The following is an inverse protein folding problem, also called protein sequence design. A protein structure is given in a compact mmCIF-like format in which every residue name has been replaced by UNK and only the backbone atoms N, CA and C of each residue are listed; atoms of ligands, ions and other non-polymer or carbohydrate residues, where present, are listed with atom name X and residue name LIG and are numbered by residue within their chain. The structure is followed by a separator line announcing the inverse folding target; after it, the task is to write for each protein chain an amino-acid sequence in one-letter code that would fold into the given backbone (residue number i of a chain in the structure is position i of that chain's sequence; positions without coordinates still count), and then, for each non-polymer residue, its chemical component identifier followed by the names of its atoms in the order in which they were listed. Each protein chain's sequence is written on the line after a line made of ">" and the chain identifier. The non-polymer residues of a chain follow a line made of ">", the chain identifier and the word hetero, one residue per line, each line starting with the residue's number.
data_IF_117571470383
#
_entry.id   IF_117571470383
#
_cell.length_a   1.000
_cell.length_b   1.000
_cell.length_c   1.000
_cell.angle_alpha   90.00
_cell.angle_beta   90.00
_cell.angle_gamma   90.00
#
_symmetry.space_group_name_H-M   'P 1'
#
loop_
_entity.id
_entity.type
_entity.pdbx_description
1 polymer ?
#
# COMPACT_ATOMS: atom_id res chain seq x y z
N UNK A 1 -11.24 -16.34 12.15
CA UNK A 1 -10.67 -14.64 11.77
C UNK A 1 -9.33 -14.51 13.02
N UNK A 2 -7.79 -14.46 13.47
CA UNK A 2 -7.18 -14.36 14.17
C UNK A 2 -6.88 -13.00 14.29
N UNK A 3 -7.30 -12.30 15.73
CA UNK A 3 -6.97 -10.72 16.02
C UNK A 3 -4.96 -10.83 16.41
N UNK A 4 -5.10 -9.45 15.38
CA UNK A 4 -2.89 -9.85 15.81
C UNK A 4 -2.77 -8.01 16.62
N UNK A 5 -1.64 -8.52 17.14
CA UNK A 5 -1.67 -6.86 18.26
C UNK A 5 -0.48 -6.32 18.24
N UNK A 6 0.27 -7.13 17.35
CA UNK A 6 2.04 -6.91 16.96
C UNK A 6 2.32 -6.65 15.50
N UNK A 7 2.89 -5.68 14.93
CA UNK A 7 2.91 -5.48 13.83
C UNK A 7 4.40 -6.47 12.93
N UNK A 8 5.00 -6.92 14.01
CA UNK A 8 5.80 -8.14 13.53
C UNK A 8 5.10 -9.09 12.96
N UNK A 9 4.28 -9.51 14.26
CA UNK A 9 3.27 -10.48 13.25
C UNK A 9 2.78 -10.52 12.20
N UNK A 10 1.70 -9.15 11.41
CA UNK A 10 1.36 -8.46 10.64
C UNK A 10 1.96 -8.87 9.04
N UNK A 11 3.30 -8.41 9.71
CA UNK A 11 4.11 -8.43 8.66
C UNK A 11 4.13 -9.69 8.18
N UNK A 12 4.53 -10.75 9.37
CA UNK A 12 5.16 -12.01 8.76
C UNK A 12 4.00 -12.46 7.87
N UNK A 13 2.47 -12.32 8.18
CA UNK A 13 1.29 -12.64 7.39
C UNK A 13 0.76 -12.13 6.36
N UNK A 14 1.54 -10.67 5.82
CA UNK A 14 1.44 -10.20 4.74
C UNK A 14 2.81 -11.23 3.78
N UNK A 15 4.01 -11.22 4.16
CA UNK A 15 5.08 -12.23 3.23
C UNK A 15 4.58 -13.80 3.10
N UNK A 16 3.88 -14.14 4.34
CA UNK A 16 3.18 -15.42 3.80
C UNK A 16 1.99 -15.25 2.86
N UNK A 17 1.53 -14.32 2.41
CA UNK A 17 0.85 -14.01 1.10
C UNK A 17 -1.03 -14.25 1.90
N UNK A 18 -0.85 -13.42 3.16
CA UNK A 18 -2.02 -13.61 3.93
C UNK A 18 -2.63 -12.21 3.85
N UNK A 19 -3.86 -11.97 3.17
CA UNK A 19 -4.58 -10.49 3.79
C UNK A 19 -4.78 -10.11 5.12
N UNK A 20 -3.71 -8.78 5.45
CA UNK A 20 -4.05 -8.40 7.32
C UNK A 20 -4.79 -7.17 7.43
N UNK A 21 -5.47 -6.92 7.76
CA UNK A 21 -6.94 -5.79 7.78
C UNK A 21 -6.50 -5.26 8.96
N UNK A 22 -6.26 -3.98 8.71
CA UNK A 22 -6.01 -3.02 10.01
C UNK A 22 -7.36 -2.29 10.23
N UNK A 23 -7.72 -2.17 11.51
CA UNK A 23 -8.32 -1.43 12.91
C UNK A 23 -7.95 -0.51 13.83
N UNK A 24 -7.27 0.44 13.66
CA UNK A 24 -6.55 1.12 14.82
C UNK A 24 -7.07 2.70 14.62
N UNK A 25 -6.69 3.96 15.73
CA UNK A 25 -6.58 5.10 15.77
C UNK A 25 -7.79 5.21 14.79
N UNK A 26 -8.02 6.63 14.54
CA UNK A 26 -9.61 7.37 14.76
C UNK A 26 -9.79 6.89 13.34
N UNK A 27 -11.18 7.11 12.97
CA UNK A 27 -12.26 6.58 11.68
C UNK A 27 -11.33 7.50 10.68
N UNK A 28 -11.64 7.12 9.57
CA UNK A 28 -10.72 8.23 8.22
C UNK A 28 -12.14 8.62 8.00
N UNK A 29 -11.92 10.20 7.04
CA UNK A 29 -12.73 10.74 6.58
C UNK A 29 -12.49 10.75 5.27
N UNK A 30 -13.05 10.44 4.47
CA UNK A 30 -12.87 9.91 2.53
C UNK A 30 -13.25 8.55 1.90
N UNK A 31 -13.41 9.04 1.12
CA UNK A 31 -13.15 7.52 -0.15
C UNK A 31 -11.87 6.92 0.36
N UNK A 32 -11.10 7.01 0.36
CA UNK A 32 -9.71 5.63 0.66
C UNK A 32 -9.40 5.74 2.04
N UNK A 33 -9.05 4.60 2.25
CA UNK A 33 -8.58 3.80 3.45
C UNK A 33 -6.89 4.53 3.55
N UNK A 34 -6.34 4.86 4.43
CA UNK A 34 -5.13 5.52 4.54
C UNK A 34 -4.03 4.44 5.76
N UNK A 35 -4.88 3.62 6.33
CA UNK A 35 -3.72 2.98 7.00
C UNK A 35 -4.46 2.93 8.61
N UNK A 36 -5.42 3.00 8.85
CA UNK A 36 -6.49 2.91 10.23
C UNK A 36 -7.18 2.21 9.52
N UNK A 37 -8.19 2.22 8.86
CA UNK A 37 -9.20 0.89 8.34
C UNK A 37 -8.75 0.16 6.77
N UNK A 38 -7.56 -0.11 6.67
CA UNK A 38 -7.07 -0.60 5.53
C UNK A 38 -6.90 -2.09 5.28
N UNK A 39 -7.41 -2.70 4.23
CA UNK A 39 -6.54 -4.22 4.12
C UNK A 39 -5.44 -4.13 3.51
N UNK A 40 -4.30 -4.35 3.85
CA UNK A 40 -2.67 -4.57 3.01
C UNK A 40 -2.78 -6.61 2.61
N UNK A 41 -1.75 -5.96 2.00
CA UNK A 41 -1.02 -7.77 0.97
C UNK A 41 -0.26 -7.44 0.40
N UNK A 42 0.96 -8.04 0.09
CA UNK A 42 2.36 -8.15 -0.30
C UNK A 42 1.76 -7.64 -1.99
N UNK A 43 2.42 -6.14 -2.40
CA UNK A 43 2.66 -5.99 -3.45
C UNK A 43 3.19 -6.62 -4.80
N UNK A 44 4.26 -7.19 -4.30
CA UNK A 44 5.21 -8.23 -5.09
C UNK A 44 4.45 -8.94 -5.86
N UNK A 45 3.30 -9.21 -5.08
CA UNK A 45 2.39 -10.32 -5.85
C UNK A 45 1.63 -10.17 -6.80
N UNK A 46 1.52 -10.85 -8.68
CA UNK A 46 1.23 -10.37 -9.55
C UNK A 46 -0.60 -10.38 -9.07
N UNK A 47 -0.86 -11.48 -8.44
CA UNK A 47 -2.35 -11.84 -8.12
C UNK A 47 -2.91 -10.68 -7.22
N UNK A 48 -2.22 -9.88 -6.30
CA UNK A 48 -2.62 -9.24 -5.12
C UNK A 48 -4.10 -8.59 -5.81
N UNK A 49 -4.49 -7.65 -7.18
CA UNK A 49 -5.12 -7.24 -6.87
C UNK A 49 -6.88 -8.67 -7.47
N UNK A 50 -6.47 -9.42 -7.58
CA UNK A 50 -7.72 -10.20 -7.74
C UNK A 50 -7.88 -10.96 -6.30
N UNK A 51 -6.81 -11.02 -5.75
CA UNK A 51 -7.00 -11.94 -4.52
C UNK A 51 -7.48 -10.86 -3.40
N UNK A 52 -7.45 -9.67 -3.28
CA UNK A 52 -8.19 -8.38 -2.63
C UNK A 52 -9.00 -7.89 -2.64
N UNK A 53 -9.18 -7.98 -4.52
CA UNK A 53 -10.94 -7.88 -4.89
C UNK A 53 -11.86 -8.96 -4.84
N UNK A 54 -11.62 -10.08 -4.54
CA UNK A 54 -12.01 -11.16 -3.95
C UNK A 54 -12.85 -10.98 -2.89
N UNK A 55 -11.99 -10.72 -1.60
CA UNK A 55 -12.29 -10.54 -0.79
C UNK A 55 -13.16 -9.05 -0.18
N UNK A 56 -12.89 -8.39 -1.10
CA UNK A 56 -13.61 -7.48 -1.60
C UNK A 56 -15.30 -7.04 -1.74
N UNK A 57 -15.57 -8.58 -2.26
CA UNK A 57 -17.02 -8.67 -3.37
C UNK A 57 -17.29 -7.62 -4.30
N UNK A 58 -15.91 -7.28 -5.02
CA UNK A 58 -15.98 -6.40 -5.77
C UNK A 58 -14.92 -6.38 -7.59
N UNK A 59 -15.49 -5.70 -7.98
CA UNK A 59 -15.18 -6.43 -9.67
C UNK A 59 -13.42 -6.32 -9.72
N UNK A 60 -13.47 -7.69 -10.58
CA UNK A 60 -11.74 -8.26 -10.24
C UNK A 60 -10.82 -7.45 -11.24
N UNK A 61 -10.92 -6.29 -12.17
CA UNK A 61 -10.61 -5.38 -12.64
C UNK A 61 -10.40 -4.33 -12.17
N UNK A 62 -10.97 -3.83 -10.96
CA UNK A 62 -10.63 -2.11 -10.30
C UNK A 62 -9.00 -2.39 -9.85
N UNK A 63 -8.16 -1.48 -9.81
CA UNK A 63 -7.22 -1.18 -9.69
C UNK A 63 -6.86 -0.75 -7.80
N UNK A 64 -5.70 -1.43 -7.19
CA UNK A 64 -5.41 -1.41 -5.99
C UNK A 64 -4.38 -0.44 -6.19
N UNK A 65 -4.51 0.70 -4.58
CA UNK A 65 -3.80 1.46 -4.23
C UNK A 65 -2.59 0.94 -3.47
N UNK A 66 -1.59 1.67 -2.98
CA UNK A 66 -0.43 1.09 -2.75
C UNK A 66 -0.05 2.05 -1.29
N UNK A 67 0.65 2.14 -0.01
CA UNK A 67 1.11 3.14 0.31
C UNK A 67 2.73 3.10 0.60
N UNK A 68 3.56 3.83 0.31
CA UNK A 68 5.01 4.13 0.06
C UNK A 68 5.78 5.12 1.22
N UNK A 69 6.64 4.78 1.83
CA UNK A 69 7.46 5.78 2.60
C UNK A 69 7.57 6.68 1.92
N UNK A 70 7.40 8.11 2.13
CA UNK A 70 7.72 9.17 1.81
C UNK A 70 9.26 9.38 1.27
N UNK A 71 10.06 9.20 1.80
CA UNK A 71 11.82 8.77 1.35
C UNK A 71 11.71 8.25 0.18
N UNK A 72 10.89 6.99 0.25
CA UNK A 72 11.39 6.00 -1.25
C UNK A 72 10.68 6.59 -2.27
N UNK A 73 9.12 7.49 -2.50
CA UNK A 73 8.63 7.97 -3.47
C UNK A 73 9.58 7.92 -4.80
N UNK A 74 10.46 8.74 -4.75
CA UNK A 74 11.15 8.99 -5.88
C UNK A 74 11.68 7.82 -6.69
N UNK A 75 12.17 6.62 -5.90
CA UNK A 75 12.28 5.52 -6.46
C UNK A 75 11.54 4.60 -7.56
N UNK A 76 10.15 5.00 -7.46
CA UNK A 76 9.00 4.10 -7.94
C UNK A 76 8.40 4.93 -8.59
N UNK A 77 8.13 6.68 -8.32
CA UNK A 77 7.30 7.27 -8.62
C UNK A 77 8.05 8.43 -10.09
N UNK A 78 7.16 8.72 -10.27
CA UNK A 78 7.75 10.43 -11.37
C UNK A 78 6.97 11.06 -10.61
N UNK A 79 7.52 11.73 -9.54
CA UNK A 79 6.22 12.77 -8.49
C UNK A 79 6.28 14.32 -9.65
N UNK A 80 7.39 14.58 -10.57
CA UNK A 80 7.15 15.87 -11.10
C UNK A 80 7.21 16.54 -10.55
N UNK A 81 6.43 17.45 -10.37
CA UNK A 81 6.07 19.08 -9.18
C UNK A 81 5.43 18.80 -8.24
N UNK A 82 4.77 17.29 -7.93
CA UNK A 82 4.40 16.88 -6.43
C UNK A 82 5.51 16.42 -5.67
N UNK A 83 5.51 17.06 -4.58
CA UNK A 83 6.20 16.77 -3.38
C UNK A 83 5.33 15.06 -2.49
N UNK A 84 4.10 15.35 -2.46
CA UNK A 84 3.18 14.06 -1.52
C UNK A 84 2.22 14.04 -2.11
N UNK A 85 1.99 12.73 -1.87
CA UNK A 85 0.66 12.52 -2.14
C UNK A 85 -0.16 11.16 -0.98
N UNK A 86 -0.09 12.36 0.02
CA UNK A 86 -0.55 11.53 1.45
C UNK A 86 -2.47 11.16 1.09
N UNK A 87 -3.30 11.30 0.16
CA UNK A 87 -4.64 11.68 0.16
C UNK A 87 -4.86 10.47 -0.88
N UNK A 88 -3.94 9.69 -1.92
CA UNK A 88 -4.03 9.01 -3.02
C UNK A 88 -4.98 9.59 -3.66
N UNK A 89 -4.61 10.99 -4.39
CA UNK A 89 -5.68 11.66 -5.02
C UNK A 89 -5.43 12.26 -6.49
N UNK A 90 -4.03 11.36 -6.53
CA UNK A 90 -3.30 11.98 -7.75
C UNK A 90 -2.94 10.37 -8.56
N UNK A 91 -3.15 9.98 -9.44
CA UNK A 91 -2.44 9.40 -10.93
C UNK A 91 -1.10 9.68 -10.85
N UNK A 92 -0.19 8.74 -10.99
CA UNK A 92 0.88 9.40 -10.58
C UNK A 92 1.85 8.14 -11.58
N UNK A 93 2.58 8.96 -12.55
CA UNK A 93 3.62 7.64 -13.56
C UNK A 93 4.43 6.83 -12.85
N UNK A 94 4.22 5.51 -13.48
CA UNK A 94 5.23 4.92 -12.09
C UNK A 94 6.27 4.86 -12.77
N UNK A 95 7.67 4.97 -12.53
CA UNK A 95 8.87 4.16 -12.97
C UNK A 95 8.74 2.77 -12.86
N UNK A 96 10.01 2.26 -13.96
CA UNK A 96 10.31 1.00 -14.29
C UNK A 96 10.32 0.26 -13.30
N UNK A 97 10.84 0.73 -11.54
CA UNK A 97 11.08 -0.20 -10.92
C UNK A 97 10.05 -0.14 -9.96
N UNK A 98 8.41 0.39 -10.19
CA UNK A 98 7.36 -0.33 -9.57
C UNK A 98 6.55 -1.14 -10.71
N UNK A 99 7.12 -1.20 -11.63
CA UNK A 99 6.40 -1.98 -12.85
C UNK A 99 7.10 -3.80 -12.53
N UNK A 100 8.03 -3.62 -12.43
CA UNK A 100 9.09 -5.04 -12.25
C UNK A 100 8.95 -5.40 -10.61
N UNK A 101 8.70 -4.52 -9.42
CA UNK A 101 8.84 -4.87 -8.33
C UNK A 101 7.27 -5.19 -7.65
N UNK A 102 6.30 -4.22 -7.45
CA UNK A 102 5.02 -3.96 -7.13
C UNK A 102 3.71 -4.03 -8.27
N UNK A 103 4.31 -4.73 -9.39
CA UNK A 103 3.15 -4.99 -10.46
C UNK A 103 1.67 -5.04 -10.04
N UNK A 104 1.06 -5.26 -9.06
CA UNK A 104 -0.31 -5.18 -8.23
C UNK A 104 -0.75 -3.82 -8.08
N UNK A 105 0.17 -2.63 -8.20
CA UNK A 105 -0.24 -1.31 -7.85
C UNK A 105 -0.06 -0.32 -8.92
N UNK A 106 0.07 -1.31 -9.83
CA UNK A 106 0.48 -0.42 -11.50
C UNK A 106 -0.85 -0.52 -12.63
N UNK A 107 -1.17 0.48 -12.45
CA UNK A 107 -2.59 0.03 -13.41
C UNK A 107 -2.15 0.10 -15.38
N UNK A 108 -3.19 -0.05 -15.86
CA UNK A 108 -3.15 -0.78 -16.71
C UNK A 108 -2.08 0.21 -18.40
N UNK A 109 -2.36 1.44 -17.39
CA UNK A 109 -2.04 3.00 -18.35
C UNK A 109 0.01 3.24 -17.95
N UNK A 110 0.30 2.75 -16.62
CA UNK A 110 1.09 2.25 -15.86
C UNK A 110 1.11 3.65 -15.43
N UNK A 111 0.28 4.37 -14.60
CA UNK A 111 0.28 5.14 -13.88
C UNK A 111 0.16 4.17 -12.53
N UNK A 112 0.07 4.83 -10.96
CA UNK A 112 -0.05 4.79 -9.84
C UNK A 112 -0.84 5.40 -9.01
N UNK A 113 -1.65 4.51 -8.06
CA UNK A 113 -2.24 5.75 -7.03
C UNK A 113 -1.81 5.72 -5.25
N UNK A 114 -0.50 5.98 -5.05
CA UNK A 114 0.00 6.14 -3.88
C UNK A 114 -0.31 7.19 -2.79
N UNK A 115 -0.38 6.56 -1.68
CA UNK A 115 -0.01 7.25 -0.28
C UNK A 115 1.32 7.23 -0.39
N UNK A 116 1.51 8.68 0.13
CA UNK A 116 3.36 9.07 0.23
C UNK A 116 3.12 9.17 2.14
N UNK A 117 3.43 8.53 2.55
CA UNK A 117 3.61 8.38 4.54
C UNK A 117 4.54 8.76 5.04
N UNK A 118 4.76 9.62 5.36
CA UNK A 118 5.59 10.33 6.47
C UNK A 118 5.22 10.17 7.79
N UNK A 119 6.18 9.96 8.74
CA UNK A 119 6.13 9.39 10.42
C UNK A 119 5.19 9.94 11.38
N UNK A 120 5.13 11.54 11.27
CA UNK A 120 4.48 12.05 11.99
C UNK A 120 2.62 11.87 11.56
N UNK A 121 2.46 11.64 9.98
CA UNK A 121 0.80 11.87 9.91
C UNK A 121 -0.04 10.33 10.04
N UNK A 122 0.94 9.30 10.41
CA UNK A 122 0.57 7.70 10.97
C UNK A 122 2.00 7.43 11.68
N UNK A 123 2.46 7.04 12.41
CA UNK A 123 3.43 6.52 13.18
C UNK A 123 3.48 4.81 13.04
N UNK A 124 2.11 4.60 13.57
CA UNK A 124 1.99 3.12 13.60
C UNK A 124 2.13 2.14 12.60
N UNK A 125 1.17 3.22 11.41
CA UNK A 125 1.22 2.33 10.06
C UNK A 125 2.52 3.12 9.58
N UNK A 126 3.19 3.86 9.54
CA UNK A 126 4.78 3.89 9.00
C UNK A 126 5.49 2.84 9.18
N UNK A 127 5.19 2.45 10.76
CA UNK A 127 6.53 1.55 11.54
C UNK A 127 5.96 0.75 11.04
N UNK A 128 4.79 -0.22 10.52
CA UNK A 128 4.57 -1.25 9.67
C UNK A 128 5.10 -1.35 8.64
N UNK A 129 4.68 -0.23 7.70
CA UNK A 129 5.24 -0.34 6.51
C UNK A 129 6.83 -0.07 6.26
N UNK A 130 7.33 0.52 7.05
CA UNK A 130 9.38 0.59 7.57
C UNK A 130 9.26 -0.56 7.42
N UNK A 131 8.81 -1.61 8.81
CA UNK A 131 9.23 -2.96 9.30
C UNK A 131 9.04 -4.04 7.69
N UNK A 132 8.04 -3.99 7.11
CA UNK A 132 7.84 -4.53 5.53
C UNK A 132 9.10 -4.10 4.60
N UNK A 133 8.91 -2.79 4.24
CA UNK A 133 10.71 -3.05 3.58
C UNK A 133 11.63 -2.71 3.82
N UNK A 134 11.80 -2.91 5.29
CA UNK A 134 13.71 -3.72 5.90
C UNK A 134 13.67 -4.83 5.78
N UNK A 135 12.42 -5.68 5.76
CA UNK A 135 12.51 -7.11 5.49
C UNK A 135 12.46 -7.54 3.91
N UNK A 136 12.24 -7.03 2.75
CA UNK A 136 12.02 -7.34 1.86
C UNK A 136 12.68 -5.74 0.77
N UNK A 137 13.18 -5.03 1.07
CA UNK A 137 13.56 -3.56 0.04
C UNK A 137 12.58 -3.55 -0.71
N UNK A 138 10.99 -3.45 -0.64
CA UNK A 138 10.30 -3.02 -0.92
C UNK A 138 9.07 -2.83 -0.73
#
# INVERSE_FOLDING_TARGET
>A
MKIIYKKEEAVEKILDQQVVAIFQGHSEWGARALGNRSMLFDSRNKDAQKIVNRIKGRQWWRPTAATILYEHRHDYLNMQNLDESPYMTFAIDAKQKAIDEVPACVHVDNTCRFQTLKREQNPKYYDLIKLFYDKTNV
#
